data_IF_823266503736
#
_entry.id   IF_823266503736
#
_cell.length_a   1.000
_cell.length_b   1.000
_cell.length_c   1.000
_cell.angle_alpha   90.00
_cell.angle_beta   90.00
_cell.angle_gamma   90.00
#
_symmetry.space_group_name_H-M   'P 1'
#
loop_
_entity.id
_entity.type
_entity.pdbx_description
1 polymer ?
#
# COMPACT_ATOMS: atom_id res chain seq x y z
N UNK A 1 6.39 0.98 22.09
CA UNK A 1 4.74 0.59 21.82
C UNK A 1 4.71 0.94 20.49
N UNK A 2 3.87 0.05 19.25
CA UNK A 2 3.34 1.07 17.72
C UNK A 2 2.37 1.87 17.93
N UNK A 3 2.36 2.89 17.34
CA UNK A 3 1.58 4.27 17.03
C UNK A 3 0.96 3.68 16.44
N UNK A 4 -0.45 3.70 16.71
CA UNK A 4 -1.35 3.35 15.38
C UNK A 4 -1.83 4.67 14.68
N UNK A 5 -2.42 4.31 13.24
CA UNK A 5 -1.72 5.82 12.79
C UNK A 5 -3.46 5.93 12.57
N UNK A 6 -4.11 7.38 12.40
CA UNK A 6 -5.32 8.05 12.40
C UNK A 6 -5.80 7.64 11.01
N UNK A 7 -7.01 7.82 10.39
CA UNK A 7 -7.59 7.63 9.15
C UNK A 7 -7.01 9.29 8.05
N UNK A 8 -6.72 10.17 9.14
CA UNK A 8 -6.36 11.30 8.15
C UNK A 8 -4.65 11.03 8.05
N UNK A 9 -3.95 10.29 9.05
CA UNK A 9 -2.59 10.27 8.55
C UNK A 9 -2.77 9.40 7.56
N UNK A 10 -3.64 7.91 6.95
CA UNK A 10 -3.59 7.00 6.17
C UNK A 10 -3.89 8.04 5.12
N UNK A 11 -4.73 9.16 5.47
CA UNK A 11 -5.51 9.69 3.84
C UNK A 11 -3.84 10.85 3.22
N UNK A 12 -2.74 10.72 4.01
CA UNK A 12 -1.98 12.26 3.90
C UNK A 12 -0.78 11.34 3.58
N UNK A 13 -0.69 9.68 3.66
CA UNK A 13 0.60 9.09 3.22
C UNK A 13 -0.12 8.39 2.17
N UNK A 14 -1.43 8.40 1.53
CA UNK A 14 -1.99 7.27 0.09
C UNK A 14 -1.32 7.93 -0.98
N UNK A 15 -1.35 9.52 -1.19
CA UNK A 15 -0.45 10.08 -2.33
C UNK A 15 0.86 9.66 -2.32
N UNK A 16 1.54 10.01 -1.02
CA UNK A 16 2.79 9.54 -1.44
C UNK A 16 2.95 7.73 -1.59
N UNK A 17 2.12 7.15 -0.64
CA UNK A 17 2.42 5.70 -1.51
C UNK A 17 2.19 5.22 -2.70
N UNK A 18 1.13 5.87 -3.27
CA UNK A 18 0.97 5.85 -4.95
C UNK A 18 2.17 6.22 -5.34
N UNK A 19 2.97 7.15 -5.43
CA UNK A 19 4.03 7.74 -5.63
C UNK A 19 5.13 7.02 -5.39
N UNK A 20 5.21 6.56 -4.73
CA UNK A 20 6.46 5.28 -4.48
C UNK A 20 6.05 4.32 -5.05
N UNK A 21 5.10 3.80 -4.77
CA UNK A 21 4.67 2.02 -5.60
C UNK A 21 4.70 1.92 -7.34
N UNK A 22 4.23 3.32 -7.54
CA UNK A 22 4.49 3.29 -9.24
C UNK A 22 5.46 3.71 -9.74
N UNK A 23 6.92 3.86 -9.08
CA UNK A 23 8.16 3.39 -9.51
C UNK A 23 8.71 2.36 -9.02
N UNK A 24 7.85 1.56 -8.41
CA UNK A 24 8.46 -0.17 -7.95
C UNK A 24 7.76 -1.23 -8.73
N UNK A 25 6.50 -1.20 -9.68
CA UNK A 25 5.60 -1.83 -10.11
C UNK A 25 4.22 -1.25 -10.19
N UNK A 26 3.72 -2.66 -11.23
CA UNK A 26 2.15 -1.95 -11.98
C UNK A 26 1.29 -1.47 -10.54
N UNK A 27 0.97 -0.81 -9.92
CA UNK A 27 0.09 -0.15 -9.00
C UNK A 27 -1.25 -0.51 -9.66
N UNK A 28 -1.96 -1.40 -9.45
CA UNK A 28 -3.52 -0.90 -9.86
C UNK A 28 -4.52 -0.28 -8.97
N UNK A 29 -4.38 -0.18 -7.78
CA UNK A 29 -5.07 0.82 -6.41
C UNK A 29 -4.04 0.98 -5.07
N UNK A 30 -4.39 1.99 -4.37
CA UNK A 30 -3.64 2.31 -3.20
C UNK A 30 -5.11 2.68 -2.45
N UNK A 31 -5.58 1.91 -1.15
CA UNK A 31 -6.32 1.73 -0.38
C UNK A 31 -6.28 2.67 1.10
N UNK A 32 -7.29 2.61 2.21
CA UNK A 32 -7.18 2.65 3.12
C UNK A 32 -7.98 1.85 3.70
N UNK A 33 -7.10 0.95 4.64
CA UNK A 33 -7.59 -0.38 5.49
C UNK A 33 -7.06 -0.62 6.59
N UNK A 34 -8.22 -0.91 7.72
CA UNK A 34 -7.73 -1.31 9.27
C UNK A 34 -6.92 -2.05 9.72
N UNK A 35 -5.98 -1.58 10.41
CA UNK A 35 -4.71 -2.35 10.72
C UNK A 35 -4.56 -2.30 12.19
N UNK A 36 -4.87 -3.71 12.97
CA UNK A 36 -4.80 -3.84 14.70
C UNK A 36 -5.95 -2.36 14.89
N UNK A 37 -5.49 -1.57 15.51
CA UNK A 37 -6.45 -0.90 16.21
C UNK A 37 -6.52 0.36 15.74
N UNK A 38 -5.87 1.12 14.26
CA UNK A 38 -5.76 1.80 13.90
C UNK A 38 -6.10 1.70 12.04
N UNK A 39 -5.33 2.74 11.13
CA UNK A 39 -5.78 2.60 9.44
C UNK A 39 -4.21 2.33 8.98
N UNK A 40 -4.55 2.08 7.87
CA UNK A 40 -3.18 1.64 7.24
C UNK A 40 -3.71 1.56 5.58
N UNK A 41 -2.43 1.23 4.59
CA UNK A 41 -2.37 1.65 3.56
C UNK A 41 -2.90 -0.09 3.01
N UNK A 42 -3.12 -0.30 1.90
CA UNK A 42 -3.60 -1.30 1.12
C UNK A 42 -3.07 -0.76 -0.13
N UNK A 43 -2.19 -1.30 -0.70
CA UNK A 43 -1.68 -1.37 -2.37
C UNK A 43 -1.94 -2.50 -3.05
N UNK A 44 -2.66 -2.51 -3.83
CA UNK A 44 -2.61 -3.58 -4.39
C UNK A 44 -1.94 -3.65 -5.92
N UNK A 45 -1.36 -4.77 -6.64
CA UNK A 45 -0.61 -4.41 -7.54
C UNK A 45 -1.10 -5.70 -8.66
N UNK A 46 -0.54 -5.62 -10.24
CA UNK A 46 -1.54 -6.08 -11.04
C UNK A 46 -0.33 -7.10 -11.07
N UNK A 47 0.46 -6.94 -10.77
CA UNK A 47 1.47 -8.29 -11.44
C UNK A 47 2.67 -8.21 -9.64
N UNK A 48 3.25 -9.23 -9.61
CA UNK A 48 4.34 -9.09 -8.43
C UNK A 48 5.44 -8.24 -8.75
N UNK A 49 6.40 -7.93 -7.60
CA UNK A 49 7.63 -6.82 -8.31
C UNK A 49 8.59 -7.80 -8.46
N UNK A 50 9.27 -7.29 -9.24
CA UNK A 50 10.48 -8.10 -9.49
C UNK A 50 11.92 -8.28 -8.32
N UNK A 51 12.30 -9.67 -8.63
CA UNK A 51 12.95 -10.28 -7.73
C UNK A 51 14.38 -9.18 -7.39
N UNK A 52 14.47 -9.15 -5.82
CA UNK A 52 14.99 -8.43 -5.48
C UNK A 52 14.93 -6.71 -4.74
N UNK A 53 13.44 -6.72 -5.37
CA UNK A 53 12.37 -5.11 -4.79
C UNK A 53 11.96 -5.87 -3.56
N UNK A 54 12.36 -4.95 -2.27
CA UNK A 54 11.52 -5.05 -1.33
C UNK A 54 10.85 -3.28 -1.20
N UNK A 55 9.80 -3.47 -1.31
CA UNK A 55 8.71 -2.33 -0.82
C UNK A 55 8.70 -2.20 0.64
N UNK A 56 8.27 -0.71 0.63
CA UNK A 56 8.50 -0.59 1.93
C UNK A 56 7.26 -1.25 2.86
N UNK A 57 7.45 -1.40 4.26
CA UNK A 57 6.76 -1.34 4.79
C UNK A 57 5.78 -0.15 5.33
N UNK A 58 5.69 0.72 5.71
CA UNK A 58 5.28 2.02 6.06
C UNK A 58 5.96 2.81 5.58
N UNK A 59 4.84 3.91 5.10
CA UNK A 59 4.89 5.09 4.49
C UNK A 59 4.39 6.10 5.47
N UNK A 60 5.63 7.10 5.55
CA UNK A 60 5.09 8.65 6.51
C UNK A 60 4.92 7.82 8.24
N UNK A 61 5.29 6.52 8.27
CA UNK A 61 4.69 6.15 9.20
C UNK A 61 3.40 5.44 9.55
N UNK A 62 2.74 4.98 8.32
CA UNK A 62 1.37 4.36 8.60
C UNK A 62 2.13 2.99 7.97
N UNK A 63 1.54 2.12 8.55
CA UNK A 63 1.87 0.83 8.31
C UNK A 63 1.31 0.51 6.49
N UNK A 64 1.45 -0.39 5.54
CA UNK A 64 1.45 -0.52 4.46
C UNK A 64 1.37 -2.18 4.00
N UNK A 65 -0.07 -2.59 3.72
CA UNK A 65 -0.38 -4.11 3.11
C UNK A 65 0.07 -4.13 1.88
N UNK A 66 0.74 -5.09 0.82
CA UNK A 66 0.56 -5.37 -0.44
C UNK A 66 0.31 -6.55 -0.43
N UNK A 67 -0.64 -6.33 -1.76
CA UNK A 67 -0.98 -7.33 -2.31
C UNK A 67 -1.40 -7.52 -3.91
N UNK A 68 -0.98 -8.42 -4.21
CA UNK A 68 -0.67 -8.93 -5.80
C UNK A 68 -2.14 -9.34 -6.31
N UNK A 69 -2.92 -8.89 -7.00
CA UNK A 69 -4.21 -8.95 -7.34
C UNK A 69 -4.62 -9.90 -8.74
N UNK A 70 -3.63 -9.45 -8.96
CA UNK A 70 -3.41 -9.94 -11.08
C UNK A 70 -4.10 -8.88 -12.03
N UNK A 71 -4.16 -9.49 -12.80
CA UNK A 71 -5.24 -8.54 -14.31
C UNK A 71 -6.86 -9.28 -14.16
N UNK A 72 -7.51 -9.06 -14.02
CA UNK A 72 -8.89 -8.78 -13.76
C UNK A 72 -9.36 -9.09 -15.06
N UNK A 73 -9.48 -9.96 -15.56
CA UNK A 73 -10.24 -10.54 -17.19
C UNK A 73 -11.51 -10.54 -16.86
N UNK A 74 -12.24 -9.14 -17.69
CA UNK A 74 -13.62 -9.60 -18.17
C UNK A 74 -13.90 -11.02 -18.81
N UNK A 75 -15.32 -11.61 -18.82
CA UNK A 75 -15.63 -12.83 -19.38
C UNK A 75 -16.78 -12.35 -20.31
#
# INVERSE_FOLDING_TARGET
MAKTATIDEARAAKARALEIFRRLGAVASVGITRVDDGYGLKVNLREPLRPGVSPPTAVEGVPVRVEVIGMVRPR
#
